data_IF_504328112751
#
_entry.id   IF_504328112751
#
_cell.length_a   1.000
_cell.length_b   1.000
_cell.length_c   1.000
_cell.angle_alpha   90.00
_cell.angle_beta   90.00
_cell.angle_gamma   90.00
#
_symmetry.space_group_name_H-M   'P 1'
#
loop_
_entity.id
_entity.type
_entity.pdbx_description
1 polymer ?
#
# COMPACT_ATOMS: atom_id res chain seq x y z
N UNK A 1 8.20 56.78 -13.30
CA UNK A 1 9.75 55.90 -13.56
C UNK A 1 9.22 54.90 -13.40
N UNK A 2 7.45 55.00 -13.51
CA UNK A 2 6.66 53.20 -12.97
C UNK A 2 6.04 52.92 -14.52
N UNK A 3 6.15 53.59 -15.18
CA UNK A 3 5.51 53.44 -16.71
C UNK A 3 6.05 52.31 -17.69
N UNK A 4 7.65 52.13 -17.15
CA UNK A 4 8.46 51.36 -17.72
C UNK A 4 8.95 49.99 -17.31
N UNK A 5 8.62 50.15 -15.81
CA UNK A 5 8.82 48.32 -15.24
C UNK A 5 7.66 47.78 -15.26
N UNK A 6 6.40 48.02 -15.92
CA UNK A 6 5.29 47.18 -16.46
C UNK A 6 5.51 46.45 -17.11
N UNK A 7 6.14 46.90 -18.83
CA UNK A 7 5.89 46.47 -19.86
C UNK A 7 6.81 45.22 -19.80
N UNK A 8 8.18 45.38 -18.95
CA UNK A 8 9.17 44.13 -19.21
C UNK A 8 8.63 43.16 -18.76
N UNK A 9 7.76 43.47 -17.24
CA UNK A 9 7.29 42.28 -16.30
C UNK A 9 6.45 41.11 -17.28
N UNK A 10 5.23 42.42 -18.16
CA UNK A 10 4.59 41.57 -18.85
C UNK A 10 5.28 40.66 -19.73
N UNK A 11 6.37 41.17 -20.62
CA UNK A 11 7.15 40.74 -21.71
C UNK A 11 7.87 39.00 -20.97
N UNK A 12 8.52 39.43 -19.63
CA UNK A 12 8.96 37.95 -18.95
C UNK A 12 7.95 37.14 -18.56
N UNK A 13 6.79 37.82 -18.36
CA UNK A 13 5.84 36.44 -18.00
C UNK A 13 5.04 35.79 -18.93
N UNK A 14 5.18 36.74 -20.01
CA UNK A 14 4.69 35.97 -21.19
C UNK A 14 5.42 34.80 -21.61
N UNK A 15 6.91 35.39 -21.86
CA UNK A 15 8.01 33.78 -22.24
C UNK A 15 7.99 33.44 -20.98
N UNK A 16 8.21 33.57 -19.67
CA UNK A 16 7.82 32.44 -19.23
C UNK A 16 6.73 31.08 -19.04
N UNK A 17 5.52 31.60 -19.82
CA UNK A 17 4.42 31.17 -20.19
C UNK A 17 4.88 30.30 -21.22
N UNK A 18 5.78 30.65 -22.45
CA UNK A 18 5.99 30.11 -23.63
C UNK A 18 7.33 29.08 -22.98
N UNK A 19 7.84 29.36 -22.50
CA UNK A 19 8.90 28.12 -21.71
C UNK A 19 8.37 26.92 -21.21
N UNK A 20 7.36 27.45 -20.43
CA UNK A 20 6.73 26.05 -19.49
C UNK A 20 5.50 25.77 -20.39
N UNK A 21 5.04 26.11 -21.28
CA UNK A 21 4.21 25.42 -22.44
C UNK A 21 4.71 23.85 -23.27
N UNK A 22 5.79 23.83 -23.29
CA UNK A 22 6.95 22.92 -24.35
C UNK A 22 6.93 21.74 -23.15
N UNK A 23 5.03 21.20 -23.26
CA UNK A 23 5.16 19.62 -23.48
C UNK A 23 5.92 18.95 -24.81
N UNK A 24 7.20 19.08 -24.70
CA UNK A 24 7.83 17.85 -25.61
C UNK A 24 6.99 16.69 -25.62
N UNK A 25 5.63 16.41 -26.45
CA UNK A 25 5.05 15.48 -26.89
C UNK A 25 6.34 15.32 -28.00
N UNK A 26 6.25 14.13 -28.39
CA UNK A 26 6.98 13.19 -29.26
C UNK A 26 6.21 13.43 -30.19
N UNK A 27 6.48 13.78 -31.62
CA UNK A 27 6.29 13.95 -32.87
C UNK A 27 6.29 12.64 -33.38
N UNK A 28 5.47 11.95 -33.43
CA UNK A 28 5.25 10.51 -33.83
C UNK A 28 3.93 9.57 -34.05
N UNK A 29 3.15 9.76 -32.83
CA UNK A 29 1.65 9.33 -32.34
C UNK A 29 1.25 10.22 -33.97
N UNK A 30 0.80 9.50 -34.94
CA UNK A 30 -0.05 10.43 -35.72
C UNK A 30 -1.44 9.01 -35.28
N UNK A 31 -2.59 9.57 -35.72
CA UNK A 31 -3.83 9.21 -35.90
C UNK A 31 -4.73 8.42 -35.09
N UNK A 32 -5.26 8.46 -33.96
CA UNK A 32 -6.08 8.02 -33.56
C UNK A 32 -5.09 6.67 -32.51
N UNK A 33 -3.82 6.74 -32.36
CA UNK A 33 -3.20 5.49 -32.39
C UNK A 33 -2.97 6.27 -30.29
N UNK A 34 -3.47 5.00 -29.65
CA UNK A 34 -3.08 4.71 -28.58
C UNK A 34 -1.87 4.62 -27.47
N UNK A 35 -1.51 5.53 -26.85
CA UNK A 35 -0.29 5.10 -26.38
C UNK A 35 -0.35 4.17 -25.12
N UNK A 36 0.37 3.37 -25.53
CA UNK A 36 0.41 2.04 -24.63
C UNK A 36 1.20 1.94 -23.13
N UNK A 37 2.70 2.83 -23.32
CA UNK A 37 3.65 3.28 -22.25
C UNK A 37 4.80 3.72 -22.36
N UNK A 38 5.64 4.00 -21.11
CA UNK A 38 6.42 5.17 -21.51
C UNK A 38 7.85 5.02 -21.08
N UNK A 39 8.82 5.29 -21.72
CA UNK A 39 10.08 4.55 -21.37
C UNK A 39 11.04 6.14 -20.76
N UNK A 40 11.24 5.66 -19.33
CA UNK A 40 11.83 6.82 -18.54
C UNK A 40 13.57 6.71 -18.21
N UNK A 41 13.83 6.54 -19.05
CA UNK A 41 15.33 6.18 -18.60
C UNK A 41 15.62 4.70 -18.45
N UNK A 42 14.93 3.77 -18.63
CA UNK A 42 15.54 2.46 -18.86
C UNK A 42 14.08 1.61 -18.28
N UNK A 43 12.75 2.66 -17.42
CA UNK A 43 11.87 1.78 -16.94
C UNK A 43 10.65 1.98 -17.60
N UNK A 44 10.64 0.98 -17.91
CA UNK A 44 8.78 0.58 -18.93
C UNK A 44 7.99 0.82 -17.75
N UNK A 45 6.97 1.97 -17.88
CA UNK A 45 5.68 1.97 -17.07
C UNK A 45 4.92 1.69 -17.90
N UNK A 46 3.65 1.01 -17.58
CA UNK A 46 2.31 0.03 -17.98
C UNK A 46 1.55 0.78 -16.21
N UNK A 47 0.20 1.63 -16.80
CA UNK A 47 -0.25 1.95 -15.62
C UNK A 47 -1.84 0.89 -16.56
N UNK A 48 -2.60 0.35 -15.03
CA UNK A 48 -3.75 -0.26 -14.82
C UNK A 48 -4.60 0.94 -16.29
N UNK A 49 -5.14 2.25 -16.18
CA UNK A 49 -5.43 2.52 -17.17
C UNK A 49 -5.31 2.56 -18.66
N UNK A 50 -3.99 2.53 -18.85
CA UNK A 50 -3.79 2.42 -20.09
C UNK A 50 -4.46 1.18 -20.94
N UNK A 51 -3.92 -0.14 -20.07
CA UNK A 51 -4.24 -1.22 -20.53
C UNK A 51 -4.49 -2.07 -19.35
N UNK A 52 -5.85 -2.06 -18.77
CA UNK A 52 -6.88 -2.66 -18.15
C UNK A 52 -6.75 -4.07 -18.06
N UNK A 53 -7.01 -4.51 -19.14
CA UNK A 53 -6.90 -6.14 -19.69
C UNK A 53 -5.88 -6.86 -19.11
N UNK A 54 -4.78 -6.29 -18.90
CA UNK A 54 -3.43 -6.47 -18.23
C UNK A 54 -3.67 -7.06 -16.91
N UNK A 55 -4.25 -6.14 -15.93
CA UNK A 55 -4.68 -6.36 -14.71
C UNK A 55 -5.90 -7.28 -14.05
N UNK A 56 -6.66 -7.47 -15.09
CA UNK A 56 -8.07 -8.20 -14.60
C UNK A 56 -8.08 -9.60 -14.02
N UNK A 57 -6.37 -10.44 -14.76
CA UNK A 57 -6.25 -11.73 -14.38
C UNK A 57 -5.63 -11.74 -12.95
N UNK A 58 -5.10 -10.42 -11.89
CA UNK A 58 -4.48 -10.78 -10.61
C UNK A 58 -5.08 -11.32 -9.34
N UNK A 59 -5.16 -12.27 -8.75
CA UNK A 59 -6.02 -12.50 -8.06
C UNK A 59 -5.84 -11.36 -6.46
N UNK A 60 -6.83 -11.25 -5.78
CA UNK A 60 -6.90 -10.54 -4.87
C UNK A 60 -6.31 -9.11 -5.09
N UNK A 61 -6.76 -8.34 -6.39
CA UNK A 61 -6.72 -7.11 -7.27
C UNK A 61 -6.99 -5.67 -6.23
N UNK A 62 -7.20 -5.95 -5.53
CA UNK A 62 -7.97 -4.71 -4.66
C UNK A 62 -6.52 -4.96 -3.54
N UNK A 63 -5.66 -5.48 -3.39
CA UNK A 63 -4.51 -5.86 -2.53
C UNK A 63 -3.30 -5.96 -3.22
N UNK A 64 -3.13 -4.19 -4.25
CA UNK A 64 -2.12 -4.18 -5.01
C UNK A 64 -1.00 -3.81 -4.37
N UNK A 65 0.16 -3.26 -4.49
CA UNK A 65 1.43 -2.62 -4.53
C UNK A 65 1.13 -1.04 -4.17
N UNK A 66 1.10 -0.64 -3.06
CA UNK A 66 0.69 0.98 -2.54
C UNK A 66 -0.79 0.77 -2.15
N UNK A 67 -1.69 -0.27 -1.96
CA UNK A 67 -2.92 -0.34 -1.36
C UNK A 67 -2.91 0.61 0.14
N UNK A 68 -3.15 1.43 0.54
CA UNK A 68 -3.72 1.57 1.41
C UNK A 68 -4.62 0.94 2.42
N UNK A 69 -4.57 0.21 3.61
CA UNK A 69 -5.47 -0.45 4.31
C UNK A 69 -5.24 0.02 6.06
N UNK A 70 -6.71 -0.65 6.60
CA UNK A 70 -6.85 -0.20 7.65
C UNK A 70 -7.42 -1.60 8.57
N UNK A 71 -6.98 -2.08 9.79
CA UNK A 71 -7.54 -3.10 10.76
C UNK A 71 -7.95 -2.83 11.09
N UNK A 72 -9.13 -3.07 11.59
CA UNK A 72 -10.23 -3.13 12.93
C UNK A 72 -10.39 -4.30 13.54
N UNK A 73 -9.90 -4.06 15.07
CA UNK A 73 -10.40 -5.66 15.92
C UNK A 73 -11.57 -6.10 16.16
N UNK A 74 -12.52 -6.67 15.61
CA UNK A 74 -14.11 -7.34 15.67
C UNK A 74 -14.31 -7.25 17.64
N UNK A 75 -13.33 -7.75 18.34
CA UNK A 75 -13.50 -8.11 19.63
C UNK A 75 -13.21 -6.64 20.29
N UNK A 76 -12.53 -6.04 20.08
CA UNK A 76 -11.95 -4.56 20.81
C UNK A 76 -12.62 -3.65 20.43
N UNK A 77 -13.23 -3.58 19.01
CA UNK A 77 -13.87 -2.15 18.43
C UNK A 77 -12.46 -1.79 18.19
N UNK A 78 -11.14 -1.73 18.14
CA UNK A 78 -10.28 -0.47 18.29
C UNK A 78 -9.73 -0.95 17.01
N UNK A 79 -8.86 0.29 16.35
CA UNK A 79 -8.37 0.03 15.23
C UNK A 79 -6.70 -0.31 15.44
N UNK A 80 -6.05 -0.80 14.66
CA UNK A 80 -4.51 -1.00 14.66
C UNK A 80 -3.90 0.24 14.37
N UNK A 81 -2.69 0.63 14.97
CA UNK A 81 -2.20 1.69 15.03
C UNK A 81 -0.64 1.75 15.54
N UNK A 82 0.07 2.42 14.36
CA UNK A 82 1.48 2.17 14.31
C UNK A 82 1.92 3.54 15.15
N UNK A 83 2.01 3.36 16.42
CA UNK A 83 2.16 4.45 17.53
C UNK A 83 3.11 5.34 17.02
N UNK A 84 3.14 6.88 16.97
CA UNK A 84 4.05 8.05 16.31
C UNK A 84 4.03 7.73 15.06
N UNK A 85 2.98 7.19 14.45
CA UNK A 85 3.21 7.08 12.81
C UNK A 85 4.16 5.79 12.33
N UNK A 86 4.86 5.01 13.16
CA UNK A 86 6.10 4.49 12.77
C UNK A 86 7.26 4.31 13.53
N UNK A 87 8.25 3.70 14.00
CA UNK A 87 8.90 3.58 14.92
C UNK A 87 9.02 3.05 16.12
N UNK A 88 8.34 2.79 16.85
CA UNK A 88 7.61 2.09 17.96
C UNK A 88 6.94 0.73 17.62
N UNK A 89 6.00 0.43 18.98
CA UNK A 89 5.74 -0.67 18.57
C UNK A 89 4.26 -0.34 18.40
N UNK A 90 3.16 -1.78 17.78
CA UNK A 90 1.71 -1.41 17.35
C UNK A 90 1.25 -1.71 18.53
N UNK A 91 -0.16 -1.04 18.54
CA UNK A 91 -1.02 -1.04 19.65
C UNK A 91 -2.64 -0.77 18.54
N UNK A 92 -3.49 -1.72 19.67
CA UNK A 92 -5.03 -1.65 19.22
C UNK A 92 -5.89 -1.08 20.17
N UNK A 93 -6.00 0.38 20.56
CA UNK A 93 -6.74 1.45 21.19
C UNK A 93 -7.41 2.38 20.61
N UNK A 94 -7.54 2.54 18.97
CA UNK A 94 -7.69 3.77 18.56
C UNK A 94 -9.49 3.35 18.24
N UNK A 95 -9.87 4.21 18.71
CA UNK A 95 -11.74 4.42 18.30
C UNK A 95 -12.02 4.82 16.54
N UNK A 96 -11.05 5.76 16.48
CA UNK A 96 -11.21 6.50 14.90
C UNK A 96 -9.93 6.05 14.12
N UNK A 97 -10.01 5.92 13.04
CA UNK A 97 -8.69 5.54 12.04
C UNK A 97 -8.19 7.21 11.28
N UNK A 98 -7.34 7.10 11.39
CA UNK A 98 -6.61 8.26 11.02
C UNK A 98 -5.42 7.96 10.10
N UNK A 99 -3.93 8.34 9.77
CA UNK A 99 -2.66 8.38 9.43
C UNK A 99 -2.19 7.16 9.71
N UNK A 100 -2.14 7.24 11.35
CA UNK A 100 -1.32 5.86 11.96
C UNK A 100 -2.27 4.48 12.23
N UNK A 101 -3.54 4.81 11.84
CA UNK A 101 -4.25 2.92 11.78
C UNK A 101 -4.43 2.47 9.95
N UNK A 102 -2.94 3.52 9.21
CA UNK A 102 -3.35 3.23 7.90
C UNK A 102 -2.03 2.86 7.47
N UNK A 103 -1.71 1.65 7.08
CA UNK A 103 -0.79 0.78 6.27
C UNK A 103 -0.69 0.70 5.02
N UNK A 104 0.43 1.10 4.19
CA UNK A 104 0.02 1.03 2.47
C UNK A 104 0.92 -0.74 2.74
N UNK A 105 0.19 -1.53 2.06
CA UNK A 105 0.31 -2.60 1.28
C UNK A 105 1.79 -2.83 0.57
N UNK A 106 2.24 -3.65 0.58
CA UNK A 106 3.87 -4.14 -0.57
C UNK A 106 3.66 -5.51 -0.19
N UNK A 107 2.70 -5.98 -1.64
CA UNK A 107 2.42 -6.84 -2.05
C UNK A 107 4.24 -7.87 -2.30
N UNK A 108 3.73 -9.44 -1.53
CA UNK A 108 5.15 -10.24 -2.28
C UNK A 108 4.87 -11.32 -2.97
N UNK A 109 3.47 -12.14 -2.67
CA UNK A 109 2.73 -12.86 -3.72
C UNK A 109 1.70 -12.91 -3.21
N UNK A 110 0.50 -13.80 -3.83
CA UNK A 110 -0.94 -13.88 -3.74
C UNK A 110 -2.13 -13.55 -2.30
N UNK A 111 -0.94 -14.08 -1.21
CA UNK A 111 -1.07 -14.12 0.06
C UNK A 111 -0.02 -13.67 1.22
N UNK A 112 0.82 -13.01 0.47
CA UNK A 112 2.12 -12.58 1.29
C UNK A 112 2.28 -11.02 1.29
N UNK A 113 2.24 -10.08 2.00
CA UNK A 113 2.19 -8.75 2.26
C UNK A 113 3.05 -8.21 3.23
N UNK A 114 3.95 -7.05 3.09
CA UNK A 114 4.54 -5.90 3.85
C UNK A 114 3.36 -4.85 4.38
N UNK A 115 3.48 -4.59 5.60
CA UNK A 115 3.18 -3.35 5.77
C UNK A 115 4.14 -2.31 6.37
N UNK A 116 3.80 -0.83 5.11
CA UNK A 116 4.41 -0.03 5.37
C UNK A 116 4.11 1.21 6.02
N UNK A 117 4.22 1.55 7.50
CA UNK A 117 3.61 2.22 7.79
C UNK A 117 3.68 4.28 7.29
N UNK A 118 3.21 5.32 8.01
CA UNK A 118 2.83 6.49 7.22
C UNK A 118 4.60 7.23 7.29
N UNK A 119 5.50 6.77 8.13
CA UNK A 119 6.41 7.17 8.49
C UNK A 119 7.62 6.20 7.55
N UNK A 120 7.02 5.58 7.19
CA UNK A 120 8.01 4.54 5.91
C UNK A 120 8.63 3.09 6.67
N UNK A 121 9.03 2.86 8.18
CA UNK A 121 8.72 1.42 8.62
C UNK A 121 7.83 0.49 8.80
N UNK A 122 8.49 -0.53 8.58
CA UNK A 122 7.64 -1.84 7.93
C UNK A 122 7.28 -2.44 9.34
N UNK A 123 6.10 -2.65 10.08
CA UNK A 123 5.82 -3.97 10.57
C UNK A 123 6.76 -5.17 10.89
N UNK A 124 7.16 -5.51 11.77
CA UNK A 124 7.69 -6.67 12.10
C UNK A 124 7.38 -7.63 13.19
N UNK A 125 7.68 -8.96 13.29
CA UNK A 125 7.27 -9.76 14.40
C UNK A 125 8.64 -10.64 14.09
N UNK A 126 9.29 -11.12 15.21
CA UNK A 126 10.45 -11.53 14.89
C UNK A 126 10.05 -13.69 15.42
N UNK A 127 9.02 -13.85 15.41
CA UNK A 127 8.86 -15.06 14.88
C UNK A 127 6.94 -15.58 16.36
N UNK A 128 6.76 -16.87 16.76
CA UNK A 128 5.72 -17.17 17.55
C UNK A 128 5.66 -16.38 19.30
N UNK A 129 5.10 -15.84 19.28
CA UNK A 129 5.31 -14.86 20.80
C UNK A 129 5.15 -13.82 20.79
N UNK A 130 5.61 -13.16 19.44
CA UNK A 130 6.04 -11.61 19.49
C UNK A 130 5.16 -10.54 19.94
N UNK A 131 5.20 -9.68 20.42
CA UNK A 131 4.35 -8.14 19.89
C UNK A 131 5.64 -7.98 18.75
N UNK A 132 4.24 -7.31 17.87
CA UNK A 132 4.03 -7.12 16.45
C UNK A 132 4.84 -5.09 17.10
N UNK A 133 6.13 -4.89 15.93
CA UNK A 133 6.35 -3.50 16.55
C UNK A 133 7.00 -2.91 14.98
N UNK A 134 6.56 -1.14 14.79
CA UNK A 134 6.96 -0.87 13.82
C UNK A 134 8.65 -0.21 13.11
N UNK A 135 9.30 -0.83 13.84
CA UNK A 135 10.59 -0.37 13.59
C UNK A 135 11.52 -0.75 12.90
N UNK A 136 11.19 -1.47 11.64
CA UNK A 136 12.22 -1.97 11.15
C UNK A 136 11.67 -1.26 9.93
N UNK A 137 13.54 -0.92 8.74
CA UNK A 137 13.84 0.32 7.88
C UNK A 137 13.37 -0.37 6.60
N UNK A 138 13.87 -1.57 6.58
CA UNK A 138 13.78 -1.86 5.39
C UNK A 138 13.37 -3.38 5.67
N UNK A 139 12.64 -3.73 4.60
CA UNK A 139 11.46 -5.57 4.75
C UNK A 139 12.46 -6.93 4.52
N UNK A 140 12.04 -7.58 5.07
CA UNK A 140 12.36 -8.97 5.12
C UNK A 140 11.37 -10.26 5.42
N UNK A 141 12.54 -11.06 5.75
CA UNK A 141 11.20 -12.46 5.82
C UNK A 141 10.21 -12.55 7.40
N UNK A 142 10.80 -11.30 8.38
CA UNK A 142 10.25 -10.86 9.80
C UNK A 142 9.16 -9.95 9.19
N UNK A 143 9.43 -9.17 8.32
CA UNK A 143 8.34 -8.21 8.19
C UNK A 143 7.15 -8.43 7.01
N UNK A 144 7.28 -9.53 6.65
CA UNK A 144 6.38 -10.50 5.88
C UNK A 144 4.62 -11.81 6.30
N UNK A 145 3.87 -10.84 6.28
CA UNK A 145 3.00 -11.34 6.73
C UNK A 145 1.91 -12.25 5.82
N UNK A 146 0.84 -12.78 6.07
CA UNK A 146 0.08 -13.76 5.42
C UNK A 146 -1.47 -12.81 5.75
N UNK A 147 -2.47 -12.73 4.82
CA UNK A 147 -3.55 -12.69 4.93
C UNK A 147 -4.62 -13.55 4.10
N UNK A 148 -5.37 -14.02 5.14
CA UNK A 148 -6.50 -14.47 4.44
C UNK A 148 -7.88 -14.07 4.79
N UNK A 149 -8.74 -13.54 3.91
CA UNK A 149 -9.66 -12.80 4.05
C UNK A 149 -11.21 -14.00 3.16
N UNK A 150 -12.11 -13.48 4.18
CA UNK A 150 -13.19 -14.11 3.83
C UNK A 150 -14.30 -13.50 2.53
N UNK A 151 -15.26 -13.48 2.28
CA UNK A 151 -16.24 -12.39 1.55
C UNK A 151 -17.04 -11.54 2.36
N UNK A 152 -16.91 -11.12 3.35
CA UNK A 152 -17.39 -10.34 4.34
C UNK A 152 -16.52 -9.24 4.58
N UNK A 153 -15.15 -9.22 4.20
CA UNK A 153 -14.32 -8.15 4.78
C UNK A 153 -13.58 -8.76 5.65
N UNK A 154 -13.81 -9.77 6.48
CA UNK A 154 -13.00 -9.74 7.46
C UNK A 154 -11.78 -10.68 7.13
N UNK A 155 -10.67 -10.63 7.92
CA UNK A 155 -9.40 -11.11 7.62
C UNK A 155 -8.42 -11.77 8.66
N UNK A 156 -8.00 -12.91 8.70
CA UNK A 156 -7.10 -13.48 9.88
C UNK A 156 -5.57 -12.74 8.93
N UNK A 157 -4.80 -12.57 9.89
CA UNK A 157 -3.24 -12.11 9.18
C UNK A 157 -2.22 -13.53 10.44
N UNK A 158 -1.11 -13.77 9.68
CA UNK A 158 -0.33 -14.56 10.21
C UNK A 158 1.26 -14.40 9.92
N UNK A 159 1.97 -14.75 10.61
CA UNK A 159 3.82 -15.13 9.59
C UNK A 159 3.71 -15.99 9.89
N UNK A 160 5.18 -16.10 8.48
CA UNK A 160 5.24 -17.14 8.05
C UNK A 160 5.50 -18.52 8.46
N UNK A 161 5.54 -18.60 9.90
CA UNK A 161 5.37 -19.73 10.62
C UNK A 161 4.08 -20.20 11.09
N UNK A 162 3.07 -19.53 10.35
CA UNK A 162 1.59 -19.70 10.27
C UNK A 162 0.64 -19.84 11.43
N UNK A 163 1.35 -19.29 12.53
CA UNK A 163 0.85 -18.65 14.04
C UNK A 163 0.11 -17.20 13.43
N UNK A 164 -1.20 -17.13 13.89
CA UNK A 164 -2.11 -15.72 14.06
C UNK A 164 -2.04 -15.05 14.78
N UNK A 165 -1.86 -13.39 14.39
CA UNK A 165 -2.06 -12.31 14.93
C UNK A 165 -3.26 -12.15 15.92
N UNK A 166 -3.24 -12.05 16.84
CA UNK A 166 -4.77 -11.51 17.77
C UNK A 166 -4.08 -9.95 18.55
N UNK A 167 -5.62 -9.23 18.77
CA UNK A 167 -5.53 -8.24 19.79
C UNK A 167 -5.78 -8.62 20.95
N UNK A 168 -4.72 -8.30 21.80
CA UNK A 168 -4.92 -8.38 23.16
C UNK A 168 -5.98 -8.00 24.02
N UNK A 169 -6.06 -7.91 25.58
CA UNK A 169 -7.12 -7.12 26.13
C UNK A 169 -6.20 -6.26 26.73
N UNK A 170 -4.79 -5.78 26.61
CA UNK A 170 -3.81 -5.04 27.12
C UNK A 170 -3.11 -3.89 25.37
N UNK A 171 -4.52 -4.57 24.78
CA UNK A 171 -4.11 -3.55 23.56
C UNK A 171 -2.89 -3.45 22.81
N UNK A 172 -2.42 -4.99 22.57
CA UNK A 172 -1.17 -4.97 22.13
C UNK A 172 -1.89 -5.88 20.82
N UNK A 173 -0.74 -6.38 19.49
CA UNK A 173 -0.97 -6.95 18.76
C UNK A 173 -0.04 -8.04 18.89
N UNK A 174 -0.16 -9.35 18.76
CA UNK A 174 0.88 -10.29 19.16
C UNK A 174 0.44 -11.64 18.27
N UNK A 175 2.01 -12.38 18.00
CA UNK A 175 1.60 -13.24 17.21
C UNK A 175 1.51 -14.91 17.96
N UNK A 176 0.69 -14.96 18.92
CA UNK A 176 0.53 -16.44 19.74
C UNK A 176 -1.01 -16.67 19.65
N UNK A 177 -2.18 -16.34 19.01
CA UNK A 177 -3.42 -17.14 19.02
C UNK A 177 -3.43 -18.57 18.45
N UNK A 178 -4.04 -19.13 18.95
CA UNK A 178 -3.88 -20.82 19.80
C UNK A 178 -5.22 -21.30 18.53
N UNK A 179 -4.51 -21.93 17.65
CA UNK A 179 -4.51 -22.77 16.60
C UNK A 179 -5.21 -21.72 15.58
N UNK A 180 -5.76 -22.13 14.21
CA UNK A 180 -6.36 -21.87 13.17
C UNK A 180 -8.14 -21.15 14.22
N UNK A 181 -8.45 -19.60 14.00
CA UNK A 181 -9.34 -19.00 14.06
C UNK A 181 -10.50 -19.43 13.11
N UNK A 182 -11.59 -19.65 13.70
CA UNK A 182 -13.22 -19.75 13.05
C UNK A 182 -13.26 -18.19 12.52
N UNK A 183 -13.71 -17.79 11.81
CA UNK A 183 -14.73 -16.45 10.85
C UNK A 183 -15.28 -15.82 11.79
N UNK A 184 -15.73 -16.87 13.36
CA UNK A 184 -16.88 -15.91 14.04
C UNK A 184 -15.97 -14.37 15.14
N UNK A 185 -16.61 -14.05 15.39
CA UNK A 185 -15.89 -12.73 16.32
C UNK A 185 -15.11 -13.20 17.33
N UNK A 186 -13.81 -13.06 16.62
CA UNK A 186 -12.75 -13.85 18.09
C UNK A 186 -11.53 -12.50 18.03
N UNK A 187 -10.25 -13.00 19.19
CA UNK A 187 -8.96 -12.18 19.06
C UNK A 187 -8.23 -11.81 17.70
N UNK A 188 -8.38 -12.68 16.63
CA UNK A 188 -7.79 -12.99 15.66
C UNK A 188 -8.35 -12.64 14.62
N UNK A 189 -9.53 -11.79 15.24
CA UNK A 189 -10.32 -11.67 13.49
C UNK A 189 -10.69 -9.99 13.14
N UNK A 190 -10.33 -9.12 12.56
CA UNK A 190 -9.98 -7.88 11.76
C UNK A 190 -11.05 -7.90 10.91
N UNK A 191 -11.65 -6.63 10.71
CA UNK A 191 -12.13 -6.22 9.60
C UNK A 191 -11.21 -5.21 9.00
N UNK A 192 -11.02 -5.20 7.70
CA UNK A 192 -9.77 -4.98 6.55
C UNK A 192 -10.77 -3.77 5.73
N UNK A 193 -10.86 -2.63 6.33
CA UNK A 193 -10.61 -1.36 5.05
C UNK A 193 -10.24 -1.09 3.97
N UNK A 194 -9.92 -1.22 2.87
CA UNK A 194 -9.54 -0.24 1.50
C UNK A 194 -9.45 1.15 1.56
N UNK A 195 -8.61 1.81 2.42
CA UNK A 195 -8.82 3.22 2.08
C UNK A 195 -8.58 3.98 1.03
N UNK A 196 -7.31 3.01 0.21
CA UNK A 196 -7.13 4.32 -1.45
C UNK A 196 -6.51 3.13 -1.93
N UNK A 197 -6.54 2.98 -3.35
CA UNK A 197 -6.36 1.69 -4.23
C UNK A 197 -5.94 2.70 -6.14
N UNK A 198 -4.97 3.78 -5.57
CA UNK A 198 -5.04 4.69 -7.00
C UNK A 198 -3.55 4.17 -7.75
N UNK A 199 -2.88 3.66 -6.95
CA UNK A 199 -1.71 3.45 -7.42
C UNK A 199 -1.21 2.22 -8.50
N UNK A 200 -1.05 1.97 -9.46
CA UNK A 200 -1.17 0.87 -10.14
C UNK A 200 -0.22 0.12 -11.41
N UNK A 201 0.96 1.42 -11.40
CA UNK A 201 1.86 1.42 -12.64
C UNK A 201 3.08 0.36 -11.97
N UNK A 202 3.83 0.69 -10.90
CA UNK A 202 5.54 0.80 -11.18
C UNK A 202 5.60 -0.78 -10.95
N UNK A 203 5.12 -1.59 -10.08
CA UNK A 203 5.63 -3.24 -9.61
C UNK A 203 4.67 -3.86 -9.61
N UNK A 204 3.44 -3.64 -10.67
CA UNK A 204 2.27 -4.18 -10.18
C UNK A 204 2.05 -5.99 -11.33
N UNK A 205 2.92 -5.64 -12.00
CA UNK A 205 2.49 -6.69 -13.19
C UNK A 205 3.01 -7.72 -13.08
N UNK A 206 4.36 -7.81 -12.68
CA UNK A 206 5.78 -9.02 -13.21
C UNK A 206 5.26 -9.62 -11.37
N UNK A 207 4.84 -8.82 -10.32
CA UNK A 207 4.60 -9.22 -8.30
C UNK A 207 3.07 -10.04 -8.84
N UNK A 208 2.42 -9.20 -9.01
CA UNK A 208 0.71 -9.56 -9.42
C UNK A 208 0.26 -10.80 -9.86
N UNK A 209 1.02 -11.31 -11.24
CA UNK A 209 0.24 -12.77 -11.66
C UNK A 209 1.71 -13.90 -10.95
N UNK A 210 2.27 -13.59 -10.32
CA UNK A 210 3.33 -14.34 -10.00
C UNK A 210 4.65 -14.66 -10.71
N UNK A 211 5.91 -15.50 -10.11
CA UNK A 211 6.86 -15.98 -11.05
C UNK A 211 6.52 -16.92 -12.26
N UNK A 212 5.31 -17.59 -12.18
CA UNK A 212 5.06 -18.53 -12.82
C UNK A 212 4.39 -18.06 -14.17
N UNK A 213 3.61 -17.46 -13.97
CA UNK A 213 2.95 -16.67 -15.15
C UNK A 213 3.63 -15.56 -15.79
N UNK A 214 4.88 -15.19 -14.92
CA UNK A 214 5.61 -13.35 -15.62
C UNK A 214 7.06 -14.11 -16.69
N UNK A 215 6.95 -15.37 -16.37
CA UNK A 215 7.81 -16.17 -17.86
C UNK A 215 7.26 -16.14 -19.14
#
# INVERSE_FOLDING_TARGET
>A
MELVFSKWVFVFSLCCWLIFSVAVAVEGVHGGSKVRGVNLGGWLVIEGWIKPSLFDGIPNGDMLDGTQVQFKSVTLQKYVSADNGGGMDISVDRDDASSWETFTLWRVSELEFQFRTTQGQFLTCYGNGCSVSATAKSASSTETFQIERNNNGKVHIKIKSGTYLQATMDNQLTADYPGTPGWDDNAATFEMTIVANNLHGDYQLANGFGHNKAK
#
